data_IF_255989829572
#
_entry.id   IF_255989829572
#
_cell.length_a   1.000
_cell.length_b   1.000
_cell.length_c   1.000
_cell.angle_alpha   90.00
_cell.angle_beta   90.00
_cell.angle_gamma   90.00
#
_symmetry.space_group_name_H-M   'P 1'
#
loop_
_entity.id
_entity.type
_entity.pdbx_description
1 polymer ?
#
# COMPACT_ATOMS: atom_id res chain seq x y z
N UNK A 1 21.24 14.86 0.15
CA UNK A 1 21.56 14.40 -1.14
C UNK A 1 22.18 12.90 -1.00
N UNK A 2 21.41 12.33 -2.02
CA UNK A 2 21.42 10.88 -1.94
C UNK A 2 22.29 10.66 -3.08
N UNK A 3 23.62 10.47 -3.20
CA UNK A 3 24.57 10.36 -4.59
C UNK A 3 24.05 9.07 -5.41
N UNK A 4 23.66 9.03 -6.42
CA UNK A 4 23.55 7.98 -7.26
C UNK A 4 25.10 7.48 -7.79
N UNK A 5 26.11 6.59 -7.69
CA UNK A 5 26.78 5.71 -8.46
C UNK A 5 26.27 5.28 -9.65
N UNK A 6 26.48 5.87 -10.64
CA UNK A 6 26.41 4.66 -11.98
C UNK A 6 26.83 3.68 -11.84
N UNK A 7 25.98 2.60 -12.48
CA UNK A 7 26.62 1.19 -12.07
C UNK A 7 27.56 0.84 -13.61
N UNK A 8 28.65 0.47 -12.80
CA UNK A 8 29.99 0.14 -14.23
C UNK A 8 30.30 -1.25 -14.71
N UNK A 9 28.54 -1.80 -15.10
CA UNK A 9 28.05 -3.11 -16.01
C UNK A 9 27.03 -2.99 -16.49
N UNK A 10 26.58 -3.37 -17.63
CA UNK A 10 25.21 -2.96 -18.47
C UNK A 10 24.67 -3.72 -17.94
N UNK A 11 24.71 -4.73 -17.61
CA UNK A 11 23.92 -5.69 -16.55
C UNK A 11 22.83 -5.13 -15.99
N UNK A 12 24.19 -4.35 -14.75
CA UNK A 12 23.38 -3.33 -13.84
C UNK A 12 22.96 -2.43 -13.73
N UNK A 13 23.06 -1.29 -14.76
CA UNK A 13 22.73 -0.58 -15.40
C UNK A 13 21.05 -0.88 -15.94
N UNK A 14 21.19 -1.93 -16.67
CA UNK A 14 19.66 -2.50 -17.30
C UNK A 14 18.93 -2.44 -16.06
N UNK A 15 19.27 -3.45 -14.89
CA UNK A 15 18.11 -3.54 -13.77
C UNK A 15 18.28 -1.95 -13.29
N UNK A 16 18.89 -1.24 -12.89
CA UNK A 16 18.84 0.47 -12.15
C UNK A 16 17.86 0.99 -13.19
N UNK A 17 17.93 1.17 -14.27
CA UNK A 17 17.47 2.12 -15.16
C UNK A 17 15.22 1.18 -15.13
N UNK A 18 15.40 0.12 -15.33
CA UNK A 18 14.14 -0.54 -15.30
C UNK A 18 13.60 -0.47 -13.61
N UNK A 19 14.34 -0.39 -13.32
CA UNK A 19 14.04 -0.02 -11.41
C UNK A 19 13.57 1.50 -11.38
N UNK A 20 14.29 2.42 -12.06
CA UNK A 20 14.01 3.91 -12.04
C UNK A 20 12.93 3.99 -12.07
N UNK A 21 12.58 3.82 -13.54
CA UNK A 21 11.10 3.70 -14.48
C UNK A 21 10.11 3.49 -13.49
N UNK A 22 10.25 2.07 -13.37
CA UNK A 22 8.52 1.56 -12.17
C UNK A 22 8.41 2.40 -11.47
N UNK A 23 9.61 3.04 -10.61
CA UNK A 23 9.58 3.73 -9.87
C UNK A 23 8.89 5.10 -10.19
N UNK A 24 9.16 5.85 -10.86
CA UNK A 24 8.98 7.09 -11.29
C UNK A 24 7.24 6.35 -11.73
N UNK A 25 7.19 5.97 -12.63
CA UNK A 25 6.14 5.45 -13.10
C UNK A 25 4.80 5.50 -11.73
N UNK A 26 5.53 4.60 -11.03
CA UNK A 26 4.67 4.49 -10.04
C UNK A 26 4.54 5.89 -9.43
N UNK A 27 5.23 6.85 -9.63
CA UNK A 27 5.14 8.26 -8.67
C UNK A 27 4.41 9.04 -9.71
N UNK A 28 3.99 8.59 -10.40
CA UNK A 28 2.96 9.88 -11.76
C UNK A 28 1.49 9.09 -11.81
N UNK A 29 1.67 7.43 -11.86
CA UNK A 29 0.33 6.95 -11.28
C UNK A 29 -0.33 7.31 -10.09
N UNK A 30 0.41 7.11 -9.00
CA UNK A 30 -0.05 7.52 -7.91
C UNK A 30 -0.60 9.21 -7.83
N UNK A 31 0.26 10.19 -8.37
CA UNK A 31 0.20 11.65 -8.33
C UNK A 31 -0.66 12.09 -9.26
N UNK A 32 -0.40 11.67 -10.69
CA UNK A 32 -2.27 11.65 -11.40
C UNK A 32 -3.33 11.00 -10.99
N UNK A 33 -3.25 9.88 -10.77
CA UNK A 33 -4.37 9.31 -10.85
C UNK A 33 -5.22 10.01 -8.81
N UNK A 34 -4.41 10.33 -7.87
CA UNK A 34 -5.19 11.25 -6.53
C UNK A 34 -5.47 12.38 -6.73
N UNK A 35 -4.43 12.85 -7.47
CA UNK A 35 -4.23 14.58 -7.49
C UNK A 35 -5.05 15.12 -8.43
N UNK A 36 -4.30 14.76 -9.65
CA UNK A 36 -4.43 15.43 -11.24
C UNK A 36 -6.24 14.89 -11.80
N UNK A 37 -6.40 13.76 -11.93
CA UNK A 37 -7.39 13.02 -12.17
C UNK A 37 -8.52 13.61 -11.64
N UNK A 38 -8.47 13.47 -10.46
CA UNK A 38 -9.70 13.57 -9.50
C UNK A 38 -9.99 15.17 -9.68
N UNK A 39 -9.06 16.24 -9.67
CA UNK A 39 -9.21 17.69 -9.80
C UNK A 39 -10.16 17.88 -11.31
N UNK A 40 -9.59 17.06 -12.56
CA UNK A 40 -9.69 17.14 -13.83
C UNK A 40 -10.81 16.85 -14.40
N UNK A 41 -11.34 15.56 -13.84
CA UNK A 41 -11.90 14.86 -13.78
C UNK A 41 -13.60 15.70 -12.78
N UNK A 42 -13.27 15.75 -11.68
CA UNK A 42 -14.24 16.51 -10.95
C UNK A 42 -14.47 17.93 -11.73
N UNK A 43 -13.66 19.12 -12.33
CA UNK A 43 -13.93 19.95 -12.85
C UNK A 43 -14.94 19.96 -14.05
N UNK A 44 -14.43 18.80 -15.16
CA UNK A 44 -14.90 18.56 -16.06
C UNK A 44 -16.20 18.55 -15.87
N UNK A 45 -16.58 17.39 -15.18
CA UNK A 45 -17.99 16.68 -14.61
C UNK A 45 -18.93 17.93 -14.47
N UNK A 46 -17.98 18.93 -13.55
CA UNK A 46 -19.09 20.47 -13.50
C UNK A 46 -19.67 21.06 -14.43
N UNK A 47 -18.63 21.01 -15.61
CA UNK A 47 -18.85 21.99 -16.42
C UNK A 47 -19.64 20.81 -17.67
N UNK A 48 -19.87 19.18 -17.54
CA UNK A 48 -20.66 18.79 -18.28
C UNK A 48 -21.82 18.94 -17.66
N UNK A 49 -22.32 18.80 -16.77
CA UNK A 49 -23.58 18.72 -15.43
C UNK A 49 -24.29 19.88 -16.07
N UNK A 50 -23.27 21.48 -16.16
CA UNK A 50 -23.90 22.74 -16.00
C UNK A 50 -24.23 23.09 -17.20
N UNK A 51 -24.05 22.50 -18.64
CA UNK A 51 -23.97 22.93 -19.72
C UNK A 51 -25.01 21.53 -20.22
N UNK A 52 -25.75 20.54 -19.62
CA UNK A 52 -26.49 19.61 -19.99
C UNK A 52 -27.45 19.55 -19.45
N UNK A 53 -27.60 20.01 -18.13
CA UNK A 53 -28.82 20.46 -16.80
C UNK A 53 -29.37 21.86 -16.62
N UNK A 54 -28.58 22.86 -16.61
CA UNK A 54 -28.53 24.37 -16.06
C UNK A 54 -28.75 25.21 -17.46
N UNK A 55 -28.00 25.02 -18.33
CA UNK A 55 -27.73 26.21 -19.30
C UNK A 55 -29.58 25.64 -20.57
N UNK A 56 -29.93 26.53 -20.69
CA UNK A 56 -31.61 26.76 -20.96
C UNK A 56 -32.85 26.01 -20.47
N UNK A 57 -32.07 25.82 -18.94
CA UNK A 57 -33.44 25.51 -18.32
C UNK A 57 -33.56 26.52 -17.33
N UNK A 58 -34.95 27.41 -17.90
CA UNK A 58 -35.68 27.84 -17.08
C UNK A 58 -35.80 28.74 -15.52
N UNK A 59 -35.81 27.09 -14.63
CA UNK A 59 -35.21 27.45 -13.21
C UNK A 59 -34.09 27.58 -12.82
N UNK A 60 -33.15 26.29 -13.45
CA UNK A 60 -31.96 26.53 -12.74
C UNK A 60 -31.21 27.35 -13.12
N UNK A 61 -31.52 28.14 -14.31
CA UNK A 61 -30.34 29.00 -15.41
C UNK A 61 -30.20 30.36 -14.55
N UNK A 62 -31.83 30.42 -13.95
CA UNK A 62 -31.71 31.97 -12.88
C UNK A 62 -31.28 31.57 -11.27
N UNK A 63 -30.78 30.95 -10.81
CA UNK A 63 -29.97 30.71 -9.57
C UNK A 63 -28.84 30.05 -10.24
N UNK A 64 -28.53 29.91 -11.13
CA UNK A 64 -26.99 29.09 -11.38
C UNK A 64 -26.55 29.74 -12.95
N UNK A 65 -26.82 31.42 -13.12
CA UNK A 65 -26.70 31.91 -14.27
C UNK A 65 -24.74 32.27 -14.65
N UNK A 66 -23.91 31.11 -14.18
CA UNK A 66 -22.94 31.03 -14.49
C UNK A 66 -22.12 29.70 -14.34
N UNK A 67 -21.57 29.71 -15.03
CA UNK A 67 -20.35 28.08 -14.56
C UNK A 67 -19.64 28.12 -13.21
N UNK A 68 -18.75 29.38 -13.07
CA UNK A 68 -18.66 29.53 -12.04
C UNK A 68 -19.34 29.92 -10.71
N UNK A 69 -20.37 30.08 -10.79
CA UNK A 69 -21.26 30.36 -9.90
C UNK A 69 -21.83 28.95 -9.07
N UNK A 70 -22.01 28.25 -10.30
CA UNK A 70 -22.63 26.28 -10.14
C UNK A 70 -21.38 25.49 -9.64
N UNK A 71 -20.02 26.00 -9.96
CA UNK A 71 -18.93 25.44 -9.13
C UNK A 71 -18.75 25.74 -8.20
N UNK A 72 -18.53 27.11 -7.91
CA UNK A 72 -18.69 27.35 -6.26
C UNK A 72 -19.83 26.95 -5.30
N UNK A 73 -21.23 26.30 -5.95
CA UNK A 73 -22.15 26.00 -5.10
C UNK A 73 -21.87 24.30 -4.97
N UNK A 74 -21.40 23.71 -6.39
CA UNK A 74 -21.08 22.51 -6.44
C UNK A 74 -20.23 21.74 -5.65
N UNK A 75 -18.80 22.10 -5.02
CA UNK A 75 -17.88 22.50 -4.34
C UNK A 75 -18.19 22.54 -3.09
N UNK A 76 -19.06 23.83 -2.44
CA UNK A 76 -19.33 23.98 -1.26
C UNK A 76 -20.76 22.52 -0.48
N UNK A 77 -21.13 21.58 -1.50
CA UNK A 77 -21.82 21.33 -1.19
C UNK A 77 -21.70 19.89 -1.26
N UNK A 78 -20.83 19.12 -2.57
CA UNK A 78 -19.83 17.66 -2.66
C UNK A 78 -18.76 17.50 -1.86
N UNK A 79 -17.95 18.56 -1.42
CA UNK A 79 -17.04 18.42 -0.57
C UNK A 79 -16.88 17.70 1.08
N UNK A 80 -18.17 18.57 1.54
CA UNK A 80 -18.69 17.78 2.72
C UNK A 80 -19.56 16.95 2.41
N UNK A 81 -20.43 16.50 1.57
CA UNK A 81 -20.98 15.62 1.41
C UNK A 81 -20.13 13.92 1.33
N UNK A 82 -18.97 14.65 -0.14
CA UNK A 82 -17.53 13.64 0.26
C UNK A 82 -16.99 12.49 1.53
N UNK A 83 -16.96 13.93 1.83
CA UNK A 83 -15.99 13.96 3.62
C UNK A 83 -17.41 13.11 4.52
N UNK A 84 -18.34 13.35 4.64
CA UNK A 84 -19.31 12.78 5.19
C UNK A 84 -19.34 11.13 5.02
N UNK A 85 -19.22 11.20 3.26
CA UNK A 85 -20.02 9.25 3.06
C UNK A 85 -18.36 8.54 3.03
N UNK A 86 -17.12 9.79 3.04
CA UNK A 86 -15.88 8.76 3.10
C UNK A 86 -15.62 8.49 4.88
N UNK A 87 -16.00 9.11 5.62
CA UNK A 87 -15.86 8.81 7.32
C UNK A 87 -17.24 7.62 7.72
N UNK A 88 -18.46 7.65 6.99
CA UNK A 88 -19.10 6.50 7.18
C UNK A 88 -18.91 5.54 6.79
N UNK A 89 -18.23 5.15 5.67
CA UNK A 89 -17.78 4.40 4.75
C UNK A 89 -16.67 3.07 5.65
N UNK A 90 -15.26 4.26 5.89
CA UNK A 90 -14.27 4.23 6.84
C UNK A 90 -14.55 3.37 8.69
N UNK A 91 -15.88 3.83 8.81
CA UNK A 91 -16.72 3.79 10.55
C UNK A 91 -17.26 2.72 10.29
N UNK A 92 -18.10 2.52 9.24
CA UNK A 92 -19.75 1.81 9.55
C UNK A 92 -19.96 1.02 8.11
N UNK A 93 -18.52 0.86 7.24
CA UNK A 93 -19.14 -0.64 6.28
C UNK A 93 -17.95 -1.62 6.64
N UNK A 94 -18.34 -2.50 6.09
CA UNK A 94 -17.43 -4.30 6.47
C UNK A 94 -16.42 -3.80 4.77
N UNK A 95 -16.96 -2.96 4.23
CA UNK A 95 -16.10 -3.01 2.94
C UNK A 95 -14.28 -2.32 3.18
N UNK A 96 -14.76 -1.61 4.09
CA UNK A 96 -13.16 -1.11 4.84
C UNK A 96 -12.34 -1.71 5.22
N UNK A 97 -12.72 -2.97 6.14
CA UNK A 97 -12.26 -4.20 6.61
C UNK A 97 -11.93 -5.00 5.50
N UNK A 98 -12.21 -5.40 4.13
CA UNK A 98 -12.45 -5.96 3.39
C UNK A 98 -10.89 -5.43 2.30
N UNK A 99 -11.60 -4.46 1.88
CA UNK A 99 -10.44 -3.96 1.39
C UNK A 99 -8.57 -3.84 2.17
N UNK A 100 -8.86 -3.56 3.57
CA UNK A 100 -7.36 -3.86 4.58
C UNK A 100 -7.05 -4.93 4.44
N UNK A 101 -8.03 -6.27 4.60
CA UNK A 101 -7.49 -7.29 4.49
C UNK A 101 -7.06 -7.92 3.25
N UNK A 102 -7.84 -7.44 2.10
CA UNK A 102 -7.15 -7.74 0.78
C UNK A 102 -5.82 -7.08 0.31
N UNK A 103 -5.79 -5.72 1.19
CA UNK A 103 -4.26 -4.76 0.60
C UNK A 103 -3.50 -5.75 1.43
N UNK A 104 -3.59 -6.38 2.71
CA UNK A 104 -2.53 -7.23 3.76
C UNK A 104 -2.03 -8.68 2.79
N UNK A 105 -3.22 -9.23 2.16
CA UNK A 105 -3.13 -10.38 1.29
C UNK A 105 -2.53 -10.12 -0.04
N UNK A 106 -2.47 -9.04 -0.62
CA UNK A 106 -1.80 -8.62 -1.95
C UNK A 106 -0.74 -8.04 -1.74
N UNK A 107 -0.50 -8.22 -0.72
CA UNK A 107 1.31 -7.65 0.03
C UNK A 107 1.93 -8.58 -0.06
N UNK A 108 3.25 -8.69 -0.75
CA UNK A 108 4.37 -9.36 -1.33
C UNK A 108 5.26 -9.40 -0.08
N UNK A 109 5.26 -8.26 0.38
CA UNK A 109 5.95 -8.26 2.19
C UNK A 109 5.57 -8.52 3.22
N UNK A 110 4.21 -9.01 3.15
CA UNK A 110 3.60 -9.36 4.50
C UNK A 110 4.28 -11.01 4.67
N UNK A 111 4.19 -12.00 3.50
CA UNK A 111 4.86 -13.12 3.79
C UNK A 111 6.54 -13.15 3.25
N UNK A 112 7.65 -12.02 3.42
CA UNK A 112 8.89 -12.18 2.95
C UNK A 112 8.93 -10.65 3.82
N UNK A 113 10.56 -11.03 4.24
CA UNK A 113 11.43 -9.97 4.84
C UNK A 113 11.64 -8.91 4.28
N UNK A 114 11.30 -7.64 4.30
CA UNK A 114 11.87 -6.33 3.69
C UNK A 114 13.04 -6.20 3.66
N UNK A 115 13.54 -5.76 2.35
CA UNK A 115 15.64 -5.52 2.04
C UNK A 115 15.44 -4.59 3.12
N UNK A 116 16.60 -4.58 3.27
CA UNK A 116 17.71 -3.01 3.75
C UNK A 116 17.33 -3.74 5.38
N UNK A 117 17.08 -2.97 6.48
CA UNK A 117 17.54 -2.78 7.73
C UNK A 117 16.70 -3.90 8.46
N UNK A 118 15.20 -4.92 7.95
CA UNK A 118 14.84 -5.43 8.12
C UNK A 118 15.48 -6.74 8.50
N UNK A 119 15.96 -6.92 7.17
CA UNK A 119 16.59 -8.44 6.89
C UNK A 119 17.99 -8.00 7.15
N UNK A 120 18.74 -7.33 7.37
CA UNK A 120 20.38 -7.03 7.27
C UNK A 120 20.77 -6.79 8.58
N UNK A 121 19.63 -6.58 9.43
CA UNK A 121 20.20 -6.03 11.14
C UNK A 121 18.97 -6.54 11.77
N UNK A 122 17.54 -6.23 11.84
CA UNK A 122 16.80 -6.67 12.56
C UNK A 122 16.59 -7.86 12.79
N UNK A 123 16.21 -8.83 11.61
CA UNK A 123 15.95 -10.09 11.34
C UNK A 123 17.43 -10.71 11.81
N UNK A 124 18.40 -10.68 11.56
CA UNK A 124 19.72 -11.24 11.97
C UNK A 124 19.35 -11.00 13.48
N UNK A 125 19.65 -9.61 14.03
CA UNK A 125 19.84 -9.56 15.72
C UNK A 125 18.74 -10.50 16.22
N UNK A 126 17.27 -10.80 15.78
CA UNK A 126 16.37 -11.48 16.45
C UNK A 126 16.91 -12.86 16.32
N UNK A 127 17.30 -13.35 14.81
CA UNK A 127 17.81 -14.63 15.25
C UNK A 127 18.63 -14.98 16.07
N UNK A 128 20.02 -14.08 15.96
CA UNK A 128 20.79 -14.11 17.20
C UNK A 128 20.56 -14.24 18.40
N UNK A 129 19.73 -13.17 18.83
CA UNK A 129 19.41 -13.47 20.19
C UNK A 129 18.44 -14.53 20.46
N UNK A 130 17.52 -15.07 19.67
CA UNK A 130 16.89 -16.43 19.75
C UNK A 130 17.88 -17.41 20.34
N UNK A 131 19.25 -17.93 19.25
CA UNK A 131 19.74 -18.78 18.83
C UNK A 131 20.86 -18.80 20.36
N UNK A 132 21.24 -17.45 21.16
CA UNK A 132 21.84 -17.03 22.20
C UNK A 132 20.71 -17.84 23.77
N UNK A 133 19.99 -17.20 23.57
CA UNK A 133 18.52 -17.54 24.50
C UNK A 133 18.25 -19.24 24.57
N UNK A 134 18.45 -19.61 23.29
CA UNK A 134 18.26 -21.74 23.53
C UNK A 134 19.77 -21.95 23.73
N UNK A 135 20.45 -21.64 23.49
CA UNK A 135 21.88 -22.75 23.88
C UNK A 135 21.98 -22.34 25.50
N UNK A 136 21.58 -21.30 26.31
CA UNK A 136 21.41 -21.00 27.28
C UNK A 136 20.10 -22.00 28.04
N UNK A 137 18.73 -22.00 27.51
CA UNK A 137 17.95 -22.96 28.07
C UNK A 137 18.31 -24.29 27.99
N UNK A 138 19.22 -24.21 26.40
CA UNK A 138 19.58 -26.28 26.49
C UNK A 138 20.45 -26.67 27.82
N UNK A 139 21.36 -25.67 27.93
CA UNK A 139 22.60 -25.63 29.32
C UNK A 139 22.16 -26.12 29.86
N UNK A 140 20.60 -24.83 30.52
CA UNK A 140 20.34 -25.23 32.03
C UNK A 140 19.04 -26.54 31.84
N UNK A 141 18.98 -27.35 30.75
CA UNK A 141 17.87 -28.28 30.65
C UNK A 141 16.23 -27.87 30.86
N UNK A 142 16.26 -26.41 30.47
CA UNK A 142 15.15 -25.60 30.79
C UNK A 142 14.31 -26.01 29.90
N UNK A 143 14.33 -26.40 28.54
CA UNK A 143 13.16 -26.61 27.47
C UNK A 143 12.90 -28.24 27.48
N UNK A 144 11.62 -28.37 26.87
CA UNK A 144 11.05 -29.33 27.02
C UNK A 144 11.46 -29.88 25.36
N UNK A 145 11.46 -31.10 25.19
CA UNK A 145 11.91 -31.89 23.74
C UNK A 145 10.67 -31.12 23.27
N UNK A 146 9.67 -30.71 23.10
CA UNK A 146 8.68 -29.81 21.95
C UNK A 146 9.03 -28.47 22.37
N UNK A 147 9.36 -27.81 22.82
CA UNK A 147 9.80 -26.68 22.94
C UNK A 147 10.79 -26.40 21.98
N UNK A 148 12.09 -27.45 22.22
CA UNK A 148 13.04 -27.29 20.88
C UNK A 148 13.03 -27.67 19.69
N UNK A 149 11.98 -28.56 19.40
CA UNK A 149 11.27 -29.21 18.14
C UNK A 149 10.47 -27.41 17.47
N UNK A 150 9.74 -26.94 18.12
CA UNK A 150 9.11 -25.75 18.11
C UNK A 150 9.94 -24.66 17.35
N UNK A 151 10.96 -24.23 18.53
CA UNK A 151 11.97 -23.27 18.18
C UNK A 151 12.60 -23.48 17.17
N UNK A 152 13.58 -24.95 16.76
CA UNK A 152 13.90 -25.28 15.32
C UNK A 152 13.12 -25.13 14.22
N UNK A 153 11.93 -25.01 14.48
CA UNK A 153 11.08 -24.87 12.96
C UNK A 153 11.08 -23.38 13.10
N UNK A 154 10.62 -22.21 13.85
CA UNK A 154 10.69 -21.12 13.57
C UNK A 154 11.74 -20.40 13.58
N UNK A 155 13.33 -21.03 13.70
CA UNK A 155 14.11 -20.70 13.17
C UNK A 155 14.52 -21.19 12.08
N UNK A 156 14.20 -21.90 11.33
CA UNK A 156 14.55 -22.69 10.08
C UNK A 156 13.34 -21.50 9.07
N UNK A 157 12.17 -20.93 9.52
CA UNK A 157 11.64 -20.24 8.79
C UNK A 157 12.19 -18.90 8.72
N UNK A 158 12.66 -18.58 10.10
CA UNK A 158 13.78 -17.57 9.92
C UNK A 158 14.49 -17.44 9.02
N UNK A 159 15.22 -18.31 9.00
CA UNK A 159 16.68 -18.38 7.95
C UNK A 159 15.92 -18.48 6.61
N UNK A 160 14.68 -19.17 6.33
CA UNK A 160 14.40 -18.90 4.79
C UNK A 160 13.91 -17.54 4.20
N UNK A 161 13.69 -16.92 5.32
CA UNK A 161 12.74 -15.38 5.04
C UNK A 161 14.29 -14.68 4.97
N UNK A 162 15.46 -15.15 5.91
CA UNK A 162 16.96 -14.04 5.47
C UNK A 162 17.31 -14.70 4.15
N UNK A 163 17.23 -15.71 3.25
CA UNK A 163 17.77 -15.87 1.97
C UNK A 163 16.73 -14.96 1.05
N UNK A 164 15.49 -14.25 1.41
CA UNK A 164 14.85 -13.89 0.71
C UNK A 164 13.78 -14.76 0.09
N UNK A 165 13.12 -15.70 0.67
CA UNK A 165 12.40 -17.24 0.20
C UNK A 165 11.32 -16.17 1.24
N UNK A 166 9.96 -16.54 0.42
CA UNK A 166 8.39 -16.54 1.12
C UNK A 166 8.37 -17.81 2.14
N UNK A 167 7.27 -17.05 3.26
CA UNK A 167 6.68 -18.08 4.39
C UNK A 167 5.45 -18.24 4.17
N UNK A 168 4.63 -19.49 4.49
CA UNK A 168 3.37 -19.47 4.59
C UNK A 168 2.75 -19.87 2.92
N UNK A 169 1.21 -19.64 2.22
CA UNK A 169 0.79 -19.72 1.35
C UNK A 169 0.57 -18.37 0.41
N UNK A 170 1.56 -17.55 0.07
CA UNK A 170 1.05 -16.47 -0.54
C UNK A 170 -0.16 -16.78 -1.48
N UNK A 171 -1.01 -18.28 -2.20
CA UNK A 171 -1.75 -18.67 -2.76
C UNK A 171 -2.84 -19.57 -2.12
N UNK A 172 -3.45 -19.03 -0.86
CA UNK A 172 -4.55 -19.54 -0.56
C UNK A 172 -5.41 -18.97 -1.44
N UNK A 173 -6.00 -19.66 -2.77
CA UNK A 173 -6.76 -19.19 -3.43
C UNK A 173 -7.76 -20.14 -3.35
N UNK A 174 -8.64 -20.37 -2.19
CA UNK A 174 -9.28 -20.68 -1.77
C UNK A 174 -10.68 -20.15 -1.67
N UNK A 175 -11.42 -19.26 -3.41
CA UNK A 175 -12.31 -18.89 -3.64
C UNK A 175 -12.92 -20.38 -4.60
N UNK A 176 -14.60 -21.03 -4.19
CA UNK A 176 -14.86 -22.24 -4.71
C UNK A 176 -14.84 -21.38 -6.64
#
# INVERSE_FOLDING_TARGET
MIYLEAPSSPMKLFHWLSRSIWRSWFYFRAGYGTYIALLMGYAGNLVVIYKLAVVGNKYLEVVFYSLTVFAIFGVLISVPTAILLGLFHVKRTGAYAADASLSTEANPYVYKVIPGKEREVFLPLMVLTAKGLAKVMREQNALTRQDKEEFDLVLAKAESLLRGQMIGNPRQKNIP
#
